data_IF_472987289079
#
_entry.id   IF_472987289079
#
_cell.length_a   1.000
_cell.length_b   1.000
_cell.length_c   1.000
_cell.angle_alpha   90.00
_cell.angle_beta   90.00
_cell.angle_gamma   90.00
#
_symmetry.space_group_name_H-M   'P 1'
#
loop_
_entity.id
_entity.type
_entity.pdbx_description
1 polymer ?
#
# COMPACT_ATOMS: atom_id res chain seq x y z
N UNK A 1 -15.92 -6.49 1.76
CA UNK A 1 -15.28 -6.11 2.78
C UNK A 1 -15.94 -7.64 3.69
N UNK A 2 -14.34 -7.89 4.37
CA UNK A 2 -14.12 -9.53 4.93
C UNK A 2 -14.40 -9.34 6.58
N UNK A 3 -15.13 -9.29 7.05
CA UNK A 3 -15.47 -10.03 8.75
C UNK A 3 -14.94 -11.13 9.70
N UNK A 4 -14.53 -11.20 10.91
CA UNK A 4 -13.69 -12.16 11.39
C UNK A 4 -15.63 -12.98 12.16
N UNK A 5 -15.30 -14.34 11.63
CA UNK A 5 -15.90 -15.11 11.89
C UNK A 5 -16.15 -16.51 12.62
N UNK A 6 -14.86 -16.68 13.49
CA UNK A 6 -14.82 -17.75 13.98
C UNK A 6 -15.21 -17.59 15.06
N UNK A 7 -15.16 -18.41 16.40
CA UNK A 7 -15.36 -18.22 17.74
C UNK A 7 -14.47 -18.89 18.43
N UNK A 8 -14.61 -18.44 19.97
CA UNK A 8 -13.22 -18.49 20.74
C UNK A 8 -13.86 -18.34 21.90
N UNK A 9 -13.34 -19.29 23.06
CA UNK A 9 -13.71 -19.21 24.40
C UNK A 9 -13.09 -17.47 24.75
N UNK A 10 -12.36 -17.25 24.68
CA UNK A 10 -12.14 -15.26 24.99
C UNK A 10 -11.41 -14.59 23.57
N UNK A 11 -11.87 -13.48 23.68
CA UNK A 11 -11.29 -12.80 23.07
C UNK A 11 -10.80 -11.49 23.22
N UNK A 12 -9.63 -11.01 22.91
CA UNK A 12 -8.52 -9.87 23.86
C UNK A 12 -8.54 -9.18 22.63
N UNK A 13 -8.94 -7.86 23.17
CA UNK A 13 -8.96 -6.50 22.46
C UNK A 13 -8.14 -5.74 22.99
N UNK A 14 -6.96 -5.53 21.87
CA UNK A 14 -6.38 -4.18 22.70
C UNK A 14 -6.35 -2.84 21.67
N UNK A 15 -6.13 -1.54 22.56
CA UNK A 15 -6.03 -0.59 21.93
C UNK A 15 -4.57 -0.26 22.20
N UNK A 16 -3.99 -0.19 20.80
CA UNK A 16 -2.71 0.16 20.88
C UNK A 16 -2.11 1.84 21.14
N UNK A 17 -0.93 1.88 22.03
CA UNK A 17 -0.52 3.04 21.75
C UNK A 17 0.88 3.11 22.11
N UNK A 18 1.90 4.30 21.28
CA UNK A 18 3.75 3.90 21.27
C UNK A 18 4.22 3.53 22.82
N UNK A 19 3.60 3.24 24.05
CA UNK A 19 4.32 2.93 25.00
C UNK A 19 2.97 2.66 25.83
N UNK A 20 2.14 2.41 25.92
CA UNK A 20 1.20 1.50 27.16
C UNK A 20 -0.11 0.95 25.89
N UNK A 21 -0.46 -0.39 26.65
CA UNK A 21 -1.56 -1.08 26.13
C UNK A 21 -2.85 -1.51 26.92
N UNK A 22 -4.08 -1.32 26.25
CA UNK A 22 -5.25 -1.09 26.73
C UNK A 22 -5.52 -2.31 26.69
N UNK A 23 -5.63 -3.62 27.23
CA UNK A 23 -6.31 -4.52 27.22
C UNK A 23 -7.47 -5.09 27.55
N UNK A 24 -8.19 -6.20 26.89
CA UNK A 24 -9.59 -6.04 27.06
C UNK A 24 -9.91 -7.80 26.83
N UNK A 25 -10.20 -8.45 27.57
CA UNK A 25 -10.26 -9.83 27.48
C UNK A 25 -11.94 -10.37 28.07
N UNK A 26 -12.88 -10.51 27.03
CA UNK A 26 -14.31 -11.22 26.86
C UNK A 26 -13.99 -12.39 27.05
N UNK A 27 -14.99 -13.48 27.51
CA UNK A 27 -15.58 -14.17 27.61
C UNK A 27 -16.62 -14.67 26.01
N UNK A 28 -17.15 -15.82 25.71
CA UNK A 28 -18.20 -16.14 24.60
C UNK A 28 -19.53 -15.33 25.14
N UNK A 29 -19.57 -15.53 26.57
CA UNK A 29 -21.19 -14.75 27.09
C UNK A 29 -21.17 -13.05 27.42
N UNK A 30 -19.98 -12.81 26.61
CA UNK A 30 -19.59 -11.47 26.66
C UNK A 30 -19.22 -10.53 28.05
N UNK A 31 -18.96 -11.62 29.05
CA UNK A 31 -18.43 -11.16 30.49
C UNK A 31 -16.83 -10.40 30.27
N UNK A 32 -16.57 -9.54 30.90
CA UNK A 32 -15.30 -8.96 30.62
C UNK A 32 -14.72 -9.70 32.29
N UNK A 33 -13.60 -10.47 31.45
CA UNK A 33 -12.74 -11.66 32.46
C UNK A 33 -11.71 -10.50 32.93
N UNK A 34 -10.99 -9.90 32.10
CA UNK A 34 -9.87 -8.82 32.59
C UNK A 34 -10.14 -7.06 31.33
N UNK A 35 -9.57 -5.98 31.91
CA UNK A 35 -9.60 -4.89 32.00
C UNK A 35 -8.85 -4.18 32.31
N UNK A 36 -7.27 -4.22 32.01
CA UNK A 36 -6.10 -3.24 32.17
C UNK A 36 -5.53 -2.36 31.41
N UNK A 37 -4.72 -1.58 31.91
CA UNK A 37 -3.45 -0.97 30.86
C UNK A 37 -2.35 -1.74 31.40
N UNK A 38 -1.35 -1.84 30.93
CA UNK A 38 0.14 -2.33 30.92
C UNK A 38 0.93 -1.30 29.94
N UNK A 39 2.07 -1.66 30.65
CA UNK A 39 2.77 -1.06 29.51
C UNK A 39 3.51 -1.56 28.24
N UNK A 40 3.82 -1.17 27.01
CA UNK A 40 3.92 -1.82 25.38
C UNK A 40 5.13 -2.41 25.79
N UNK A 41 5.21 -3.63 26.26
CA UNK A 41 5.95 -4.54 26.75
C UNK A 41 5.30 -6.40 26.40
N UNK A 42 6.42 -7.29 25.67
CA UNK A 42 6.08 -8.55 25.77
C UNK A 42 5.65 -9.70 26.91
N UNK A 43 6.84 -8.85 27.32
CA UNK A 43 6.71 -10.07 28.98
C UNK A 43 5.73 -9.27 29.68
N UNK A 44 5.33 -8.02 29.66
CA UNK A 44 3.76 -7.48 30.71
C UNK A 44 2.58 -7.81 29.87
N UNK A 45 2.76 -8.18 28.77
CA UNK A 45 1.87 -9.03 27.60
C UNK A 45 1.21 -10.22 27.66
N UNK A 46 2.61 -11.26 28.14
CA UNK A 46 2.52 -12.39 28.49
C UNK A 46 1.50 -12.72 29.82
N UNK A 47 2.64 -12.18 30.93
CA UNK A 47 1.95 -12.37 32.22
C UNK A 47 0.46 -12.09 32.44
N UNK A 48 -0.37 -10.86 31.66
CA UNK A 48 -1.16 -10.51 31.14
C UNK A 48 -2.44 -11.65 30.94
N UNK A 49 -1.93 -12.03 29.75
CA UNK A 49 -3.29 -13.06 28.92
C UNK A 49 -2.61 -14.35 29.24
N UNK A 50 -1.55 -15.00 30.41
CA UNK A 50 -1.09 -16.46 30.49
C UNK A 50 -2.49 -17.11 30.88
N UNK A 51 -3.36 -16.46 31.88
CA UNK A 51 -4.51 -17.19 32.34
C UNK A 51 -5.43 -17.87 31.60
N UNK A 52 -5.67 -17.27 30.13
CA UNK A 52 -6.57 -17.11 28.79
C UNK A 52 -6.07 -17.48 27.52
N UNK A 53 -4.68 -18.00 27.47
CA UNK A 53 -4.25 -18.63 26.39
C UNK A 53 -4.81 -19.82 25.75
N UNK A 54 -6.24 -20.88 26.57
CA UNK A 54 -6.39 -21.34 25.72
C UNK A 54 -8.06 -21.23 24.87
N UNK A 55 -8.08 -20.94 23.57
CA UNK A 55 -8.51 -20.27 22.95
C UNK A 55 -8.74 -19.27 22.89
N UNK A 56 -8.03 -18.39 22.73
CA UNK A 56 -7.36 -16.95 22.18
C UNK A 56 -7.11 -16.18 21.12
N UNK A 57 -8.00 -15.46 20.95
CA UNK A 57 -7.73 -14.62 19.61
C UNK A 57 -7.78 -13.18 20.24
N UNK A 58 -6.47 -12.43 19.91
CA UNK A 58 -6.00 -11.56 19.48
C UNK A 58 -6.69 -10.30 18.98
N UNK A 59 -6.74 -9.69 18.92
CA UNK A 59 -7.36 -8.45 17.90
C UNK A 59 -6.80 -6.70 18.50
N UNK A 60 -6.47 -5.70 17.16
CA UNK A 60 -5.69 -4.56 17.36
C UNK A 60 -6.23 -4.09 16.16
N UNK A 61 -6.85 -2.79 16.12
CA UNK A 61 -6.76 -2.00 15.09
C UNK A 61 -5.37 -1.35 14.35
N UNK A 62 -5.39 -1.60 13.12
CA UNK A 62 -4.18 -1.20 12.11
C UNK A 62 -3.90 0.33 12.65
N UNK A 63 -2.40 0.54 13.33
CA UNK A 63 -1.88 1.42 13.29
C UNK A 63 -0.60 1.38 12.96
N UNK A 64 0.27 2.26 13.69
CA UNK A 64 1.88 2.33 13.52
C UNK A 64 2.70 1.30 14.12
N UNK A 65 2.58 0.50 15.36
CA UNK A 65 3.02 -0.07 16.01
C UNK A 65 2.29 -1.65 16.27
N UNK A 66 1.27 -2.24 15.46
CA UNK A 66 0.92 -3.37 15.31
C UNK A 66 1.77 -4.95 15.19
N UNK A 67 2.93 -4.05 14.41
CA UNK A 67 4.16 -5.28 14.10
C UNK A 67 4.66 -6.14 15.02
N UNK A 68 5.02 -5.59 16.33
CA UNK A 68 5.44 -6.48 17.33
C UNK A 68 3.96 -7.48 17.84
N UNK A 69 3.10 -6.65 18.19
CA UNK A 69 2.19 -7.50 18.51
C UNK A 69 1.89 -8.80 17.77
N UNK A 70 1.76 -9.02 16.27
CA UNK A 70 1.98 -10.03 15.18
C UNK A 70 2.85 -10.95 15.90
N UNK A 71 4.33 -10.36 15.93
CA UNK A 71 4.95 -11.23 16.20
C UNK A 71 5.02 -11.63 17.15
N UNK A 72 4.96 -11.07 18.53
CA UNK A 72 4.34 -12.22 19.46
C UNK A 72 3.46 -12.57 19.15
N UNK A 73 2.18 -12.86 18.71
CA UNK A 73 1.20 -13.64 18.59
C UNK A 73 1.69 -14.68 17.79
N UNK A 74 2.34 -14.46 16.71
CA UNK A 74 2.95 -15.65 16.12
C UNK A 74 4.14 -16.56 16.99
N UNK A 75 5.07 -15.51 17.63
CA UNK A 75 6.11 -16.55 18.73
C UNK A 75 5.14 -17.26 19.51
N UNK A 76 4.11 -17.36 19.99
CA UNK A 76 3.84 -17.71 21.05
C UNK A 76 2.43 -18.77 20.44
N UNK A 77 2.11 -18.96 19.36
CA UNK A 77 0.94 -19.49 18.38
C UNK A 77 -0.27 -18.96 19.16
N UNK A 78 -0.98 -17.90 19.21
CA UNK A 78 -1.89 -16.60 19.27
C UNK A 78 -2.56 -17.06 18.16
N UNK A 79 -3.70 -16.82 18.10
CA UNK A 79 -4.39 -16.25 16.85
C UNK A 79 -4.68 -14.38 16.56
N UNK A 80 -4.39 -14.43 16.06
CA UNK A 80 -4.13 -12.74 15.64
C UNK A 80 -4.96 -12.19 14.51
N UNK A 81 -5.23 -11.17 14.74
CA UNK A 81 -6.43 -10.19 13.97
C UNK A 81 -6.07 -9.05 13.68
N UNK A 82 -6.17 -8.06 12.61
CA UNK A 82 -5.85 -7.01 12.64
C UNK A 82 -7.40 -6.35 12.00
N UNK A 83 -7.31 -5.06 12.71
CA UNK A 83 -8.78 -4.51 12.44
C UNK A 83 -8.18 -3.56 11.29
N UNK A 84 -9.40 -3.50 10.34
CA UNK A 84 -9.01 -2.10 8.94
C UNK A 84 -9.42 -1.20 9.55
N UNK A 85 -8.83 0.08 9.78
CA UNK A 85 -8.86 0.99 10.86
C UNK A 85 -9.61 2.31 10.53
N UNK A 86 -10.39 2.50 8.61
CA UNK A 86 -11.08 3.35 8.23
C UNK A 86 -12.58 2.45 8.57
N UNK A 87 -12.36 1.81 8.72
CA UNK A 87 -14.02 0.80 8.75
C UNK A 87 -14.34 0.18 10.67
N UNK A 88 -13.24 0.03 11.06
CA UNK A 88 -13.52 0.60 12.56
C UNK A 88 -13.60 1.90 12.84
N UNK A 89 -13.22 2.71 12.22
CA UNK A 89 -13.57 4.43 12.67
C UNK A 89 -15.15 4.60 11.97
N UNK A 90 -15.68 3.69 11.22
CA UNK A 90 -17.21 3.63 10.48
C UNK A 90 -17.96 3.03 11.40
N UNK A 91 -17.64 1.69 12.22
CA UNK A 91 -18.67 1.19 13.38
C UNK A 91 -18.20 1.76 14.97
N UNK A 92 -17.39 2.70 14.79
CA UNK A 92 -16.80 3.15 16.16
C UNK A 92 -17.88 4.82 16.65
N UNK A 93 -19.03 4.76 15.78
CA UNK A 93 -19.75 6.41 16.16
C UNK A 93 -20.28 7.02 17.62
N UNK A 94 -19.51 6.00 18.41
CA UNK A 94 -19.82 6.85 19.97
C UNK A 94 -19.85 8.36 20.36
N UNK A 95 -20.21 8.89 21.16
CA UNK A 95 -20.13 10.04 21.91
C UNK A 95 -19.02 10.17 22.70
N UNK A 96 -18.76 8.91 23.50
CA UNK A 96 -17.47 8.64 24.09
C UNK A 96 -16.39 8.18 23.66
N UNK A 97 -14.84 8.53 23.58
CA UNK A 97 -13.76 8.13 23.81
C UNK A 97 -12.78 7.88 24.84
N UNK A 98 -12.77 6.75 24.60
CA UNK A 98 -11.79 6.43 26.10
C UNK A 98 -11.35 5.18 25.70
N UNK A 99 -9.81 4.89 25.99
CA UNK A 99 -8.98 3.44 25.21
C UNK A 99 -9.30 2.49 26.10
N UNK A 100 -10.25 2.57 27.19
CA UNK A 100 -10.71 1.30 27.90
C UNK A 100 -11.94 1.22 26.71
N UNK A 101 -12.61 2.15 26.48
CA UNK A 101 -13.52 1.59 25.83
C UNK A 101 -13.68 1.19 24.35
N UNK A 102 -12.36 1.53 23.92
CA UNK A 102 -12.08 1.15 22.37
C UNK A 102 -11.75 -0.22 22.27
N UNK A 103 -10.95 -0.50 23.52
CA UNK A 103 -10.27 -1.91 23.66
C UNK A 103 -11.41 -2.74 23.77
N UNK A 104 -12.08 -2.93 24.62
CA UNK A 104 -13.67 -3.74 24.77
C UNK A 104 -14.23 -3.56 23.56
N UNK A 105 -14.90 -2.15 23.19
CA UNK A 105 -15.26 -2.40 21.43
C UNK A 105 -14.59 -3.33 20.35
N UNK A 106 -13.33 -3.42 20.68
CA UNK A 106 -12.56 -4.63 19.82
C UNK A 106 -12.79 -6.03 20.08
N UNK A 107 -12.67 -6.36 21.11
CA UNK A 107 -12.92 -7.33 21.55
C UNK A 107 -14.47 -7.67 21.32
N UNK A 108 -15.73 -6.76 21.47
CA UNK A 108 -16.70 -7.17 21.41
C UNK A 108 -17.29 -7.56 20.05
N UNK A 109 -16.27 -6.56 18.96
CA UNK A 109 -16.59 -7.14 17.83
C UNK A 109 -16.44 -8.27 16.64
N UNK A 110 -15.48 -8.79 17.86
CA UNK A 110 -14.45 -10.21 17.17
C UNK A 110 -15.60 -11.23 17.84
N UNK A 111 -15.99 -11.20 18.91
CA UNK A 111 -17.05 -11.82 19.62
C UNK A 111 -18.39 -11.84 18.66
N UNK A 112 -19.22 -10.34 18.39
CA UNK A 112 -19.98 -10.54 17.57
C UNK A 112 -19.92 -10.71 16.10
N UNK A 113 -19.04 -11.28 15.72
CA UNK A 113 -18.92 -11.84 13.94
C UNK A 113 -18.38 -10.35 13.02
N UNK A 114 -18.19 -9.31 13.30
CA UNK A 114 -18.42 -8.07 13.30
C UNK A 114 -16.90 -7.16 12.85
N UNK A 115 -15.49 -7.66 12.74
CA UNK A 115 -14.95 -7.25 13.16
C UNK A 115 -13.94 -7.03 11.65
N UNK A 116 -13.64 -5.90 11.77
CA UNK A 116 -13.72 -5.95 9.95
C UNK A 116 -11.91 -6.43 9.87
N UNK A 117 -11.85 -7.31 9.01
CA UNK A 117 -10.32 -7.36 8.89
C UNK A 117 -9.56 -6.76 7.48
N UNK A 118 -8.04 -6.52 8.06
CA UNK A 118 -7.04 -5.97 7.47
C UNK A 118 -6.37 -7.19 7.51
N UNK A 119 -5.37 -6.78 6.01
CA UNK A 119 -4.60 -8.45 5.98
C UNK A 119 -3.07 -7.61 7.02
N UNK A 120 -2.81 -8.96 7.43
CA UNK A 120 -1.71 -9.12 8.34
C UNK A 120 -0.71 -9.24 7.79
N UNK A 121 0.57 -8.79 7.27
CA UNK A 121 1.31 -8.29 6.02
C UNK A 121 2.71 -9.47 6.30
N UNK A 122 3.06 -10.64 6.26
CA UNK A 122 3.77 -11.21 6.60
C UNK A 122 5.20 -10.71 7.16
N UNK A 123 5.11 -11.67 8.61
CA UNK A 123 6.84 -10.82 9.17
C UNK A 123 8.47 -10.93 8.32
N UNK A 124 8.54 -11.66 7.42
CA UNK A 124 9.81 -11.80 6.51
C UNK A 124 10.05 -10.53 5.53
N UNK A 125 8.41 -10.21 4.79
CA UNK A 125 8.33 -9.41 3.89
C UNK A 125 8.11 -7.73 4.50
N UNK A 126 7.76 -7.53 5.52
CA UNK A 126 6.93 -6.03 6.12
C UNK A 126 7.82 -5.35 5.92
N UNK A 127 9.44 -5.78 6.62
CA UNK A 127 10.67 -5.06 6.34
C UNK A 127 10.86 -4.31 4.80
N UNK A 128 10.60 -5.22 3.99
CA UNK A 128 11.36 -4.65 2.42
C UNK A 128 9.83 -3.73 1.75
N UNK A 129 8.86 -4.13 2.24
CA UNK A 129 7.81 -3.52 1.82
C UNK A 129 8.08 -2.24 2.15
N UNK A 130 8.14 -2.17 3.58
CA UNK A 130 8.39 -0.90 4.20
C UNK A 130 9.62 0.34 3.94
N UNK A 131 10.65 -0.63 3.06
CA UNK A 131 12.18 0.28 2.64
C UNK A 131 11.27 0.82 1.02
N UNK A 132 10.62 -0.01 0.52
CA UNK A 132 10.32 0.38 -0.65
C UNK A 132 9.20 1.69 -0.84
N UNK A 133 8.66 1.26 0.36
CA UNK A 133 7.58 2.62 0.65
C UNK A 133 7.83 3.86 0.76
N UNK A 134 8.90 3.65 1.72
CA UNK A 134 10.43 4.79 2.16
C UNK A 134 10.68 5.89 0.64
N UNK A 135 11.45 4.49 -0.18
CA UNK A 135 12.09 4.64 -1.48
C UNK A 135 11.17 5.40 -2.33
N UNK A 136 10.08 5.11 -2.73
CA UNK A 136 8.93 6.02 -3.05
C UNK A 136 8.50 7.41 -2.79
N UNK A 137 8.65 7.59 -0.67
CA UNK A 137 8.36 9.07 -1.18
C UNK A 137 9.71 9.75 -0.87
N UNK A 138 10.55 8.79 -1.00
CA UNK A 138 12.12 9.94 -1.14
C UNK A 138 12.52 10.22 -2.67
N UNK A 139 11.56 9.61 -3.52
CA UNK A 139 11.27 9.71 -5.03
C UNK A 139 10.18 10.46 -5.26
N UNK A 140 9.64 10.81 -4.88
CA UNK A 140 8.56 12.05 -4.94
C UNK A 140 8.94 13.49 -4.52
N UNK A 141 9.69 13.32 -3.41
CA UNK A 141 10.59 14.48 -2.47
C UNK A 141 11.26 14.95 -3.73
N UNK A 142 12.12 13.94 -4.29
CA UNK A 142 12.90 14.24 -5.30
C UNK A 142 12.45 15.11 -6.61
N UNK A 143 11.19 14.75 -6.76
CA UNK A 143 10.09 15.27 -7.98
C UNK A 143 9.99 16.96 -6.95
N UNK A 144 9.26 17.03 -6.43
CA UNK A 144 8.92 18.22 -5.68
C UNK A 144 10.46 19.09 -5.33
N UNK A 145 11.51 18.75 -5.40
CA UNK A 145 12.45 19.51 -5.49
C UNK A 145 12.89 20.12 -6.84
N UNK A 146 12.59 19.03 -8.02
CA UNK A 146 12.96 19.52 -9.56
C UNK A 146 12.10 20.04 -10.05
N UNK A 147 10.52 20.55 -9.48
CA UNK A 147 9.49 21.15 -9.65
C UNK A 147 9.86 22.61 -9.34
N UNK A 148 10.10 22.92 -7.75
CA UNK A 148 10.43 24.14 -6.92
C UNK A 148 12.08 24.57 -7.95
N UNK A 149 12.76 23.79 -8.23
CA UNK A 149 13.99 24.62 -9.55
C UNK A 149 12.99 25.17 -10.65
N UNK A 150 12.21 24.08 -11.31
CA UNK A 150 11.34 24.78 -12.59
C UNK A 150 10.67 25.94 -12.65
N UNK A 151 9.99 25.66 -11.43
CA UNK A 151 9.51 27.11 -10.60
C UNK A 151 9.89 28.25 -10.42
N UNK A 152 11.32 27.80 -9.83
CA UNK A 152 12.03 29.62 -9.71
C UNK A 152 12.50 29.81 -10.70
N UNK A 153 13.26 28.89 -11.69
CA UNK A 153 13.69 29.75 -13.07
C UNK A 153 11.96 30.12 -13.43
N UNK A 154 11.14 30.13 -14.10
CA UNK A 154 10.04 30.42 -14.31
C UNK A 154 9.74 31.80 -13.25
N UNK A 155 9.62 32.13 -12.15
CA UNK A 155 9.70 33.39 -11.54
C UNK A 155 10.74 34.35 -11.83
N UNK A 156 11.81 33.99 -12.07
CA UNK A 156 12.53 34.84 -12.53
C UNK A 156 12.97 34.80 -13.72
N UNK A 157 11.76 34.84 -14.47
CA UNK A 157 11.65 34.70 -16.12
C UNK A 157 12.73 34.69 -17.39
N UNK A 158 13.29 33.09 -16.24
CA UNK A 158 14.57 32.74 -17.52
C UNK A 158 13.95 31.71 -18.26
N UNK A 159 14.84 31.37 -19.51
CA UNK A 159 14.69 29.93 -20.15
C UNK A 159 14.55 29.14 -19.39
N UNK A 160 13.10 28.61 -20.43
CA UNK A 160 12.75 27.13 -19.55
C UNK A 160 13.91 25.56 -19.60
N UNK A 161 14.33 25.36 -17.94
CA UNK A 161 15.56 24.49 -18.16
C UNK A 161 15.08 23.41 -18.67
N UNK A 162 15.94 23.29 -20.10
CA UNK A 162 15.74 21.74 -20.90
C UNK A 162 16.29 20.66 -20.29
N UNK A 163 17.27 20.94 -18.94
CA UNK A 163 17.98 20.15 -17.97
C UNK A 163 17.08 18.98 -17.55
N UNK A 164 17.29 17.62 -17.66
CA UNK A 164 17.33 16.36 -17.28
C UNK A 164 17.44 15.99 -15.87
N UNK A 165 17.16 16.92 -14.58
CA UNK A 165 17.48 17.19 -13.56
C UNK A 165 17.87 15.66 -12.87
N UNK A 166 17.66 14.24 -13.76
CA UNK A 166 18.29 13.11 -13.01
C UNK A 166 19.60 12.92 -13.33
N UNK A 167 20.53 13.40 -14.24
CA UNK A 167 21.55 13.72 -14.76
C UNK A 167 22.35 14.72 -13.87
N UNK A 168 23.50 13.97 -13.77
CA UNK A 168 24.35 15.03 -13.07
C UNK A 168 25.14 15.85 -13.72
N UNK A 169 26.07 15.96 -15.11
CA UNK A 169 25.90 17.27 -15.69
C UNK A 169 25.21 17.98 -16.28
N UNK A 170 23.81 17.70 -15.64
CA UNK A 170 22.73 18.76 -16.04
C UNK A 170 22.45 19.63 -15.16
N UNK A 171 22.44 18.64 -14.05
CA UNK A 171 22.35 20.30 -12.47
C UNK A 171 23.98 20.67 -12.37
N UNK A 172 24.87 20.73 -13.39
CA UNK A 172 26.60 21.34 -12.69
C UNK A 172 25.89 22.53 -13.58
N UNK A 173 24.97 22.76 -14.52
CA UNK A 173 24.79 23.53 -16.08
C UNK A 173 24.21 24.52 -14.68
N UNK A 174 23.17 24.16 -13.65
CA UNK A 174 22.68 24.86 -12.60
C UNK A 174 23.25 26.17 -11.42
N UNK A 175 24.64 25.70 -11.45
CA UNK A 175 25.49 26.32 -10.59
C UNK A 175 25.71 28.03 -10.71
N UNK A 176 25.55 28.42 -11.53
CA UNK A 176 25.52 29.78 -12.52
C UNK A 176 24.40 30.45 -12.75
N UNK A 177 22.88 29.86 -12.51
CA UNK A 177 22.02 30.05 -13.17
C UNK A 177 21.22 31.27 -12.82
N UNK A 178 21.54 31.74 -11.71
CA UNK A 178 20.81 32.67 -11.12
C UNK A 178 21.76 33.97 -10.25
N UNK A 179 21.95 35.22 -10.90
CA UNK A 179 22.52 36.26 -10.70
C UNK A 179 22.68 36.63 -9.30
N UNK A 180 21.11 36.42 -8.58
CA UNK A 180 21.29 36.66 -6.99
C UNK A 180 21.64 35.39 -6.33
N UNK A 181 22.61 36.00 -4.90
CA UNK A 181 23.28 34.76 -4.56
C UNK A 181 22.61 34.24 -3.47
N UNK A 182 21.35 34.49 -3.09
CA UNK A 182 20.15 33.93 -2.17
C UNK A 182 19.58 33.09 -3.21
N UNK A 183 19.54 33.48 -4.02
CA UNK A 183 18.34 32.81 -5.21
C UNK A 183 19.22 31.36 -5.32
N UNK A 184 20.80 31.57 -5.95
CA UNK A 184 21.29 30.41 -6.62
C UNK A 184 21.67 29.52 -5.18
N UNK A 185 21.72 29.97 -4.17
CA UNK A 185 21.67 29.08 -2.72
C UNK A 185 21.02 28.27 -2.56
N UNK A 186 19.41 29.06 -2.70
CA UNK A 186 18.30 27.63 -2.23
C UNK A 186 18.41 26.94 -3.56
N UNK A 187 18.53 27.39 -4.54
CA UNK A 187 18.77 25.89 -5.73
C UNK A 187 19.87 25.11 -5.25
N UNK A 188 21.03 25.22 -5.21
CA UNK A 188 22.17 24.56 -4.50
C UNK A 188 21.77 23.63 -3.72
N UNK A 189 21.25 23.96 -2.33
CA UNK A 189 20.17 23.30 -1.49
C UNK A 189 19.96 22.28 -1.87
N UNK A 190 18.47 22.17 -3.06
CA UNK A 190 17.97 21.02 -3.79
C UNK A 190 18.94 19.98 -4.70
N UNK A 191 19.80 20.88 -5.44
CA UNK A 191 20.91 20.03 -5.72
C UNK A 191 21.64 19.48 -4.90
N UNK A 192 22.19 19.54 -3.80
CA UNK A 192 22.51 18.90 -2.89
C UNK A 192 21.81 17.49 -2.49
N UNK A 193 20.47 17.96 -1.78
CA UNK A 193 19.73 16.66 -1.50
C UNK A 193 19.43 15.74 -3.06
N UNK A 194 19.46 16.16 -4.13
CA UNK A 194 18.96 15.33 -5.17
C UNK A 194 19.98 14.43 -5.29
N UNK A 195 21.62 14.96 -5.25
CA UNK A 195 22.71 14.44 -5.38
C UNK A 195 23.01 13.26 -4.29
N UNK A 196 22.15 13.56 -3.17
CA UNK A 196 22.14 12.43 -2.27
C UNK A 196 20.55 11.34 -2.47
N UNK A 197 20.12 12.11 -2.73
CA UNK A 197 19.15 10.71 -3.45
C UNK A 197 19.41 9.95 -4.33
N UNK A 198 20.38 10.63 -5.42
CA UNK A 198 20.28 9.83 -6.16
C UNK A 198 21.44 8.39 -6.09
N UNK A 199 22.43 8.58 -5.41
CA UNK A 199 23.36 7.89 -4.64
C UNK A 199 22.57 6.69 -3.80
N UNK A 200 22.15 7.36 -3.32
CA UNK A 200 21.55 6.12 -1.90
C UNK A 200 20.17 5.40 -2.66
N UNK A 201 19.65 6.26 -3.99
CA UNK A 201 18.39 5.24 -3.93
C UNK A 201 18.99 3.72 -4.99
N UNK A 202 20.31 4.40 -5.53
CA UNK A 202 20.30 3.10 -6.58
C UNK A 202 20.79 2.15 -5.48
N UNK A 203 21.59 2.17 -4.67
CA UNK A 203 21.94 1.36 -3.53
C UNK A 203 20.51 0.64 -2.84
N UNK A 204 19.51 1.49 -2.55
CA UNK A 204 18.48 1.30 -1.94
C UNK A 204 17.59 0.02 -3.14
N UNK A 205 17.60 0.31 -4.28
CA UNK A 205 17.04 -0.23 -5.36
C UNK A 205 17.19 -1.68 -5.79
N UNK A 206 18.65 -1.66 -5.67
CA UNK A 206 19.66 -3.13 -5.80
C UNK A 206 19.33 -3.88 -4.50
N UNK A 207 19.37 -3.23 -2.76
CA UNK A 207 19.30 -4.01 -2.42
C UNK A 207 17.34 -4.99 -2.27
N UNK A 208 16.60 -4.13 -2.58
CA UNK A 208 15.40 -4.80 -2.37
C UNK A 208 15.29 -5.81 -4.01
N UNK A 209 15.46 -5.67 -4.64
CA UNK A 209 16.30 -6.46 -5.74
C UNK A 209 16.43 -7.54 -5.24
N UNK A 210 17.35 -7.83 -5.07
CA UNK A 210 17.78 -9.00 -3.92
C UNK A 210 16.83 -9.39 -3.27
N UNK A 211 16.23 -8.72 -2.14
CA UNK A 211 15.50 -9.47 -1.51
C UNK A 211 14.29 -10.01 -2.25
N UNK A 212 13.80 -9.81 -3.27
CA UNK A 212 12.86 -9.70 -3.83
C UNK A 212 12.86 -11.20 -4.42
N UNK A 213 14.11 -11.59 -5.07
CA UNK A 213 14.67 -12.92 -5.25
C UNK A 213 14.39 -13.90 -4.43
N UNK A 214 14.74 -13.46 -2.89
CA UNK A 214 14.93 -14.02 -2.07
C UNK A 214 13.17 -14.33 -1.33
N UNK A 215 12.56 -13.72 -1.25
CA UNK A 215 10.81 -13.94 -1.13
C UNK A 215 10.66 -14.50 -1.97
N UNK A 216 10.34 -13.95 -3.44
CA UNK A 216 9.49 -14.57 -4.29
C UNK A 216 9.79 -14.10 -6.14
N UNK A 217 11.40 -15.20 -6.04
CA UNK A 217 11.49 -14.55 -6.95
C UNK A 217 10.39 -15.35 -8.53
N UNK A 218 9.64 -16.17 -8.39
CA UNK A 218 8.62 -16.07 -9.57
C UNK A 218 7.72 -15.26 -9.59
N UNK A 219 7.38 -14.74 -8.91
CA UNK A 219 6.19 -13.24 -8.96
C UNK A 219 7.55 -12.37 -9.74
N UNK A 220 8.43 -12.36 -9.27
CA UNK A 220 9.14 -10.74 -9.61
C UNK A 220 9.62 -11.25 -11.39
N UNK A 221 9.99 -12.46 -11.70
CA UNK A 221 10.18 -12.53 -12.81
C UNK A 221 9.01 -12.94 -13.90
N UNK A 222 8.39 -13.02 -13.55
CA UNK A 222 6.87 -13.41 -14.14
C UNK A 222 6.34 -11.71 -14.31
N UNK A 223 6.22 -10.86 -13.33
CA UNK A 223 6.19 -9.70 -13.46
C UNK A 223 6.53 -8.86 -14.72
N UNK A 224 8.12 -9.58 -14.89
CA UNK A 224 8.69 -8.81 -15.85
C UNK A 224 8.57 -9.15 -16.87
N UNK A 225 7.78 -10.21 -16.89
CA UNK A 225 7.41 -10.72 -18.76
C UNK A 225 6.30 -9.46 -19.12
N UNK A 226 6.05 -8.58 -18.53
CA UNK A 226 4.66 -7.99 -19.19
C UNK A 226 5.67 -6.50 -19.37
N UNK A 227 5.58 -6.42 -21.03
CA UNK A 227 6.35 -5.01 -21.49
C UNK A 227 6.23 -4.17 -20.58
N UNK A 228 6.82 -2.77 -20.62
CA UNK A 228 6.37 -1.69 -19.12
C UNK A 228 6.58 -1.77 -17.70
N UNK A 229 6.55 -3.16 -17.05
CA UNK A 229 6.45 -3.74 -16.40
C UNK A 229 8.30 -3.71 -16.20
N UNK A 230 9.31 -2.61 -15.32
CA UNK A 230 10.59 -2.73 -15.27
C UNK A 230 10.34 -3.10 -13.52
N UNK A 231 11.87 -2.95 -13.30
CA UNK A 231 12.51 -3.57 -11.66
C UNK A 231 11.22 -2.97 -10.77
N UNK A 232 11.13 -1.84 -10.64
CA UNK A 232 10.42 -0.91 -9.97
C UNK A 232 8.93 -1.18 -9.73
N UNK A 233 8.46 -1.31 -10.82
CA UNK A 233 7.06 -1.99 -10.64
C UNK A 233 7.07 -3.01 -10.12
N UNK A 234 7.77 -4.29 -10.88
CA UNK A 234 7.72 -5.43 -10.36
C UNK A 234 7.66 -5.05 -9.29
N UNK A 235 8.37 -4.50 -8.08
CA UNK A 235 8.53 -4.51 -6.77
C UNK A 235 7.48 -4.37 -5.79
N UNK A 236 6.86 -2.74 -6.84
CA UNK A 236 5.81 -2.49 -6.28
C UNK A 236 4.69 -3.64 -6.25
N UNK A 237 4.32 -3.87 -7.42
CA UNK A 237 3.46 -4.62 -7.46
C UNK A 237 3.57 -6.20 -6.48
N UNK A 238 4.57 -6.97 -6.32
CA UNK A 238 4.84 -7.44 -5.62
C UNK A 238 4.56 -7.39 -4.65
N UNK A 239 5.28 -6.34 -3.61
CA UNK A 239 5.54 -6.16 -2.21
C UNK A 239 3.91 -5.53 -1.50
N UNK A 240 3.14 -4.58 -2.81
CA UNK A 240 2.19 -4.39 -2.14
C UNK A 240 0.74 -5.01 -2.16
N UNK A 241 0.96 -6.63 -3.59
CA UNK A 241 0.03 -7.96 -3.13
C UNK A 241 0.38 -8.58 -2.42
N UNK A 242 1.55 -9.01 -2.17
CA UNK A 242 1.93 -9.78 -1.19
C UNK A 242 1.68 -11.05 -1.71
N UNK A 243 0.77 -12.07 -1.14
CA UNK A 243 0.32 -13.50 -1.64
C UNK A 243 -0.98 -13.11 -2.56
N UNK A 244 -0.71 -13.58 -3.65
CA UNK A 244 -2.27 -13.24 -4.72
C UNK A 244 -3.32 -14.10 -4.20
N UNK A 245 -2.90 -15.55 -3.45
CA UNK A 245 -4.30 -16.06 -2.79
C UNK A 245 -5.33 -15.80 -2.27
N UNK A 246 -4.76 -14.76 -1.37
CA UNK A 246 -5.53 -13.76 -0.61
C UNK A 246 -6.66 -13.30 -1.22
N UNK A 247 -6.96 -12.87 -2.91
CA UNK A 247 -7.70 -12.50 -3.42
C UNK A 247 -8.59 -13.56 -4.18
N UNK A 248 -9.83 -14.07 -3.32
CA UNK A 248 -10.66 -14.99 -4.38
C UNK A 248 -11.33 -14.70 -5.57
N UNK A 249 -11.07 -13.24 -5.44
CA UNK A 249 -11.57 -13.24 -7.35
C UNK A 249 -11.08 -12.09 -7.76
N UNK A 250 -10.92 -11.78 -9.04
CA UNK A 250 -10.00 -10.62 -10.04
C UNK A 250 -10.72 -9.45 -9.56
N UNK A 251 -11.87 -9.68 -9.11
CA UNK A 251 -12.33 -8.06 -9.12
C UNK A 251 -11.99 -8.03 -7.42
N UNK A 252 -12.45 -8.90 -6.67
CA UNK A 252 -11.31 -8.00 -4.99
C UNK A 252 -10.01 -7.68 -5.10
N UNK A 253 -9.39 -8.17 -6.08
CA UNK A 253 -8.28 -7.67 -6.37
C UNK A 253 -8.05 -6.40 -6.98
N UNK A 254 -8.93 -6.34 -8.32
CA UNK A 254 -8.54 -4.75 -9.04
C UNK A 254 -9.74 -3.92 -8.28
N UNK A 255 -10.32 -4.29 -7.14
CA UNK A 255 -11.00 -2.90 -5.96
C UNK A 255 -9.62 -2.99 -5.08
N UNK A 256 -9.03 -3.58 -4.79
CA UNK A 256 -8.29 -3.87 -4.11
C UNK A 256 -6.87 -2.91 -4.57
N UNK A 257 -6.57 -3.07 -6.03
CA UNK A 257 -5.57 -2.17 -6.35
C UNK A 257 -6.42 -0.77 -7.30
N UNK A 258 -7.33 -0.25 -6.80
CA UNK A 258 -7.87 0.85 -7.19
C UNK A 258 -8.04 0.85 -8.50
N UNK A 259 -8.23 0.24 -9.31
CA UNK A 259 -8.51 -0.24 -10.70
C UNK A 259 -10.07 -0.72 -11.21
N UNK A 260 -10.84 -0.20 -10.00
CA UNK A 260 -12.39 -0.09 -10.90
C UNK A 260 -12.95 1.08 -10.00
N UNK A 261 -14.14 1.30 -10.57
CA UNK A 261 -14.81 2.51 -10.24
C UNK A 261 -16.09 2.05 -9.70
N UNK A 262 -16.46 1.97 -8.15
CA UNK A 262 -17.68 1.77 -7.70
C UNK A 262 -18.74 2.43 -8.60
N UNK A 263 -19.66 1.81 -8.74
CA UNK A 263 -21.35 1.81 -9.71
C UNK A 263 -21.85 2.75 -7.98
N UNK A 264 -22.81 3.78 -8.39
CA UNK A 264 -23.68 4.15 -7.55
C UNK A 264 -24.97 3.63 -8.01
N UNK A 265 -25.52 2.76 -7.12
CA UNK A 265 -27.00 2.24 -7.05
C UNK A 265 -28.21 2.33 -6.07
N UNK A 266 -28.86 2.65 -6.32
CA UNK A 266 -30.02 2.66 -5.43
C UNK A 266 -31.51 2.39 -5.47
N UNK A 267 -32.40 1.18 -4.99
CA UNK A 267 -33.56 0.97 -5.33
C UNK A 267 -33.43 0.56 -7.04
N UNK A 268 -32.92 0.07 -7.82
CA UNK A 268 -32.87 0.00 -8.88
C UNK A 268 -32.06 0.57 -10.15
N UNK A 269 -31.70 1.88 -9.54
CA UNK A 269 -31.89 3.33 -10.07
C UNK A 269 -29.86 2.83 -10.36
N UNK A 270 -29.57 3.74 -11.66
CA UNK A 270 -28.03 3.82 -11.59
C UNK A 270 -27.61 5.48 -11.12
N UNK A 271 -26.96 6.08 -10.09
CA UNK A 271 -25.89 7.14 -10.34
C UNK A 271 -24.59 7.30 -10.92
N UNK A 272 -24.04 6.83 -11.77
CA UNK A 272 -22.96 6.56 -12.46
C UNK A 272 -22.13 5.89 -11.03
N UNK A 273 -20.83 7.02 -10.73
CA UNK A 273 -19.88 6.26 -10.19
C UNK A 273 -19.54 7.09 -8.68
N UNK A 274 -19.93 7.05 -7.51
CA UNK A 274 -19.86 7.52 -6.35
C UNK A 274 -18.74 6.66 -5.44
N UNK A 275 -17.73 7.21 -4.72
CA UNK A 275 -16.70 6.33 -3.43
C UNK A 275 -16.08 7.11 -2.98
N UNK A 276 -15.41 7.07 -1.91
CA UNK A 276 -13.79 7.28 -1.33
C UNK A 276 -12.93 6.51 -2.13
N UNK A 277 -11.57 7.09 -2.44
CA UNK A 277 -10.71 6.60 -3.04
C UNK A 277 -10.10 5.41 -1.89
N UNK A 278 -10.58 4.40 -1.77
CA UNK A 278 -10.44 2.92 -0.81
C UNK A 278 -9.51 2.03 -1.65
N UNK A 279 -9.07 1.63 -0.82
CA UNK A 279 -7.71 0.62 -1.22
C UNK A 279 -6.37 0.80 -1.73
N UNK A 280 -5.05 0.46 -2.20
CA UNK A 280 -4.12 0.52 -2.03
C UNK A 280 -3.17 1.39 -3.46
N UNK A 281 -2.90 2.41 -2.74
CA UNK A 281 -2.45 4.05 -3.78
C UNK A 281 -1.35 2.95 -4.21
N UNK A 282 -0.43 2.72 -3.97
CA UNK A 282 0.68 2.04 -5.03
C UNK A 282 0.86 0.72 -5.97
N UNK A 283 -0.20 0.09 -5.25
CA UNK A 283 -0.60 -0.74 -7.12
C UNK A 283 -1.45 0.45 -7.74
N UNK A 284 -2.21 1.28 -7.74
CA UNK A 284 -3.32 2.17 -8.39
C UNK A 284 -2.17 2.80 -9.48
N UNK A 285 -1.05 3.38 -8.53
CA UNK A 285 0.29 4.28 -9.39
C UNK A 285 1.00 3.15 -10.17
N UNK A 286 1.05 2.11 -9.61
CA UNK A 286 2.13 1.06 -10.31
C UNK A 286 1.17 0.48 -11.50
N UNK A 287 0.19 0.43 -11.92
CA UNK A 287 -0.83 -0.37 -12.88
C UNK A 287 -1.09 1.17 -13.95
N UNK A 288 -1.13 2.19 -13.41
CA UNK A 288 -1.40 3.48 -13.90
C UNK A 288 0.11 3.37 -15.06
N UNK A 289 1.15 3.67 -14.22
CA UNK A 289 2.59 3.73 -15.09
C UNK A 289 3.14 2.65 -15.98
N UNK A 290 2.62 1.11 -15.50
CA UNK A 290 2.56 0.27 -16.27
C UNK A 290 2.00 0.49 -17.58
N UNK A 291 0.72 0.82 -17.66
CA UNK A 291 -0.30 1.49 -18.94
C UNK A 291 0.01 2.45 -19.78
N UNK A 292 0.86 3.30 -19.67
CA UNK A 292 1.99 4.69 -20.21
C UNK A 292 2.64 3.76 -20.79
N UNK A 293 3.90 3.02 -19.98
CA UNK A 293 4.97 2.41 -20.29
C UNK A 293 4.55 1.29 -21.65
N UNK A 294 3.68 0.62 -21.53
CA UNK A 294 3.34 -0.89 -22.20
C UNK A 294 3.16 -0.24 -23.50
N UNK A 295 2.29 0.97 -24.00
CA UNK A 295 2.46 1.58 -24.95
C UNK A 295 3.38 2.67 -25.71
N UNK A 296 4.63 2.22 -25.21
CA UNK A 296 6.11 2.92 -25.56
C UNK A 296 6.42 1.76 -26.69
N UNK A 297 6.97 1.81 -27.91
CA UNK A 297 7.22 0.80 -28.95
C UNK A 297 6.34 -0.20 -29.18
N UNK A 298 4.95 -0.48 -28.91
CA UNK A 298 3.88 -1.78 -29.23
C UNK A 298 2.84 -0.98 -30.06
N UNK A 299 2.79 -1.12 -30.97
CA UNK A 299 1.69 -0.52 -32.02
C UNK A 299 0.05 -1.35 -31.75
N UNK A 300 0.11 -2.84 -31.13
CA UNK A 300 -0.48 -3.05 -30.97
C UNK A 300 -1.24 -3.08 -29.74
N UNK A 301 -0.51 -2.76 -28.89
CA UNK A 301 -1.07 -1.91 -27.78
C UNK A 301 -1.73 -0.19 -27.92
N UNK A 302 -1.31 0.13 -28.65
CA UNK A 302 -1.68 1.63 -29.35
C UNK A 302 -2.71 1.55 -30.05
N UNK A 303 -3.13 0.39 -30.68
CA UNK A 303 -4.23 0.23 -31.72
C UNK A 303 -5.09 -0.11 -30.56
N UNK A 304 -4.91 -1.14 -29.63
CA UNK A 304 -6.12 -1.28 -28.37
C UNK A 304 -6.35 0.08 -27.56
N UNK A 305 -5.52 1.02 -27.43
CA UNK A 305 -5.77 1.98 -26.82
C UNK A 305 -6.71 3.45 -27.33
N UNK A 306 -6.75 3.13 -28.85
CA UNK A 306 -7.10 3.90 -29.98
C UNK A 306 -8.74 3.11 -30.06
N UNK A 307 -8.81 1.81 -29.53
CA UNK A 307 -10.61 1.58 -30.04
C UNK A 307 -11.27 1.64 -28.42
N UNK A 308 -10.46 1.72 -27.55
CA UNK A 308 -11.06 2.24 -25.83
C UNK A 308 -11.21 3.62 -26.39
N UNK A 309 -10.49 4.85 -26.95
CA UNK A 309 -10.70 6.54 -26.84
C UNK A 309 -11.77 6.57 -28.18
N UNK A 310 -12.59 5.46 -28.82
CA UNK A 310 -13.49 5.59 -29.93
C UNK A 310 -14.87 5.98 -28.86
N UNK A 311 -14.72 5.40 -27.85
CA UNK A 311 -16.61 5.02 -26.67
C UNK A 311 -15.64 6.02 -25.40
N UNK A 312 -14.79 6.37 -24.95
CA UNK A 312 -14.45 7.31 -23.52
C UNK A 312 -13.18 8.01 -23.96
N UNK A 313 -12.65 8.90 -23.15
CA UNK A 313 -11.63 9.66 -22.62
C UNK A 313 -10.59 9.26 -22.99
N UNK A 314 -8.95 9.56 -23.71
CA UNK A 314 -7.88 9.69 -22.93
C UNK A 314 -7.32 8.54 -21.85
N UNK A 315 -7.72 9.49 -20.68
CA UNK A 315 -7.99 9.50 -19.46
C UNK A 315 -8.25 8.04 -18.93
N UNK A 316 -10.23 7.84 -19.47
CA UNK A 316 -10.44 7.12 -19.05
C UNK A 316 -10.40 5.53 -20.15
N UNK A 317 -9.87 6.00 -20.89
CA UNK A 317 -9.15 4.65 -21.48
C UNK A 317 -7.89 4.09 -21.20
N UNK A 318 -6.80 4.88 -20.74
CA UNK A 318 -5.41 4.73 -20.04
C UNK A 318 -6.06 4.01 -18.40
N UNK A 319 -7.13 4.24 -17.77
CA UNK A 319 -7.60 3.48 -16.92
C UNK A 319 -7.96 2.23 -17.06
N UNK A 320 -8.55 2.07 -18.51
CA UNK A 320 -9.67 0.55 -18.87
C UNK A 320 -7.65 -0.01 -18.91
N UNK A 321 -6.67 0.28 -19.80
CA UNK A 321 -6.10 -0.27 -20.53
C UNK A 321 -5.43 -0.94 -18.77
N UNK A 322 -5.35 0.38 -17.80
CA UNK A 322 -4.43 -0.67 -16.52
C UNK A 322 -5.29 -1.31 -15.76
N UNK A 323 -6.76 -1.55 -15.63
CA UNK A 323 -7.38 -1.87 -15.15
C UNK A 323 -7.14 -3.70 -15.45
N UNK A 324 -6.91 -3.81 -17.34
CA UNK A 324 -7.14 -4.86 -18.09
C UNK A 324 -5.58 -5.52 -17.68
N UNK A 325 -4.25 -4.75 -17.27
CA UNK A 325 -3.26 -5.34 -16.92
C UNK A 325 -3.05 -5.50 -15.53
N UNK A 326 -4.17 -5.16 -14.65
CA UNK A 326 -4.15 -6.11 -13.29
C UNK A 326 -4.61 -7.23 -13.43
N UNK A 327 -5.72 -7.14 -14.47
CA UNK A 327 -6.61 -8.34 -14.40
C UNK A 327 -5.72 -9.79 -14.63
N UNK A 328 -4.79 -9.23 -15.89
CA UNK A 328 -3.94 -10.04 -16.36
C UNK A 328 -2.61 -10.55 -15.44
N UNK A 329 -2.13 -9.53 -14.67
CA UNK A 329 -1.35 -9.73 -13.05
C UNK A 329 -1.83 -10.44 -12.38
N UNK A 330 -3.17 -10.46 -11.72
CA UNK A 330 -3.77 -11.40 -11.12
C UNK A 330 -3.97 -12.74 -11.95
N UNK A 331 -4.34 -13.18 -12.97
CA UNK A 331 -4.38 -14.68 -13.57
C UNK A 331 -2.54 -15.32 -13.86
N UNK A 332 -1.88 -13.87 -14.43
CA UNK A 332 -0.88 -14.84 -14.33
C UNK A 332 0.09 -14.99 -12.77
N UNK A 333 0.03 -14.44 -11.67
CA UNK A 333 0.28 -14.78 -10.46
C UNK A 333 -0.35 -16.04 -10.12
N UNK A 334 -1.60 -16.04 -9.90
CA UNK A 334 -2.46 -17.37 -9.75
C UNK A 334 -2.15 -18.90 -9.84
N UNK A 335 -2.03 -18.44 -11.78
CA UNK A 335 -1.68 -19.77 -12.56
C UNK A 335 0.04 -20.12 -12.87
N UNK A 336 0.74 -18.73 -12.31
CA UNK A 336 2.12 -18.78 -12.44
C UNK A 336 2.73 -19.02 -13.99
N UNK A 337 1.67 -18.41 -14.75
CA UNK A 337 1.97 -18.31 -16.32
C UNK A 337 2.28 -16.71 -16.84
N UNK A 338 3.87 -16.81 -17.73
CA UNK A 338 4.36 -15.93 -17.95
C UNK A 338 2.72 -15.00 -19.23
N UNK A 339 3.56 -13.60 -18.86
CA UNK A 339 2.18 -12.83 -20.30
C UNK A 339 2.63 -13.16 -21.08
N UNK A 340 1.16 -13.34 -21.92
CA UNK A 340 0.72 -13.97 -23.11
C UNK A 340 0.48 -12.27 -24.16
N UNK A 341 0.93 -11.86 -24.60
CA UNK A 341 0.80 -10.67 -24.95
C UNK A 341 -0.27 -10.89 -26.27
N UNK A 342 0.01 -12.02 -26.92
CA UNK A 342 -1.59 -12.00 -28.23
C UNK A 342 -2.60 -12.16 -27.58
N UNK A 343 -2.96 -13.31 -26.60
CA UNK A 343 -4.17 -13.26 -25.79
C UNK A 343 -4.69 -12.08 -24.96
N UNK A 344 -3.93 -11.11 -24.22
CA UNK A 344 -4.00 -10.04 -24.17
C UNK A 344 -4.71 -8.96 -25.35
N UNK A 345 -4.05 -9.07 -26.31
CA UNK A 345 -4.37 -7.99 -27.33
C UNK A 345 -5.68 -8.59 -28.03
N UNK A 346 -6.27 -9.78 -28.04
CA UNK A 346 -7.22 -10.17 -28.70
C UNK A 346 -8.20 -9.87 -27.58
N UNK A 347 -8.24 -10.41 -26.07
CA UNK A 347 -9.29 -10.61 -25.35
C UNK A 347 -9.84 -9.46 -24.88
#
# INVERSE_FOLDING_TARGET
MNFYNSTHQHYCGIDLHARSLYVCIINQQGETLLHKEISANPDALIELISPYLDDLVLGVECMHCWYWVADFCDDHDIEFILGHALYMKAIHGGKTKNDRVDSFKIAALMRGGNFPLAYVYPRNMRATRDLLRRRTNLVRHGADLKAHVANTTSQYNLPPNKVNLKNVGAREQLNTTFHDPVVQRNINLDMAVLECYHRELSQVEWFLEKQAKKHQPAYFYLLKTIPGIGRILALTILYEIGDIQRFESVQKFASYARLIKCKAESAGKTYGTQGNKIGNAHLKWAFSEAAVLYLRGNSGAQQLLQRFQKRMSKAKALSALAHKLGRAVYFMLKNEKIFDEKRFLTS
#
